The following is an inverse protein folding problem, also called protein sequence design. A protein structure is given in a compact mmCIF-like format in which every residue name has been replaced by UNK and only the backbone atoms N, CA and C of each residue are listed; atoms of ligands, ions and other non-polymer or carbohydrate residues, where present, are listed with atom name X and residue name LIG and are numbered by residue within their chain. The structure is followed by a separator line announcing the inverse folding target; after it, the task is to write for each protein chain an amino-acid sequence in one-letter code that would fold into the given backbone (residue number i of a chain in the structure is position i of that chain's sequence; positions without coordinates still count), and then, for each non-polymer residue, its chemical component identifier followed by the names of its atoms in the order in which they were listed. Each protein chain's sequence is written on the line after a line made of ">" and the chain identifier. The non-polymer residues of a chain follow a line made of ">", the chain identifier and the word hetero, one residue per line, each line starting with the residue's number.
data_IF_459780464311
#
_entry.id   IF_459780464311
#
_cell.length_a   1.000
_cell.length_b   1.000
_cell.length_c   1.000
_cell.angle_alpha   90.00
_cell.angle_beta   90.00
_cell.angle_gamma   90.00
#
_symmetry.space_group_name_H-M   'P 1'
#
loop_
_entity.id
_entity.type
_entity.pdbx_description
1 polymer ?
#
# COMPACT_ATOMS: atom_id res chain seq x y z
N UNK A 1 -19.50 -5.40 -10.83
CA UNK A 1 -20.94 -5.24 -10.54
C UNK A 1 -21.10 -3.81 -10.36
N UNK A 2 -20.60 -2.38 -10.72
CA UNK A 2 -21.48 -0.92 -10.99
C UNK A 2 -21.85 -0.50 -10.05
N UNK A 3 -21.72 -0.98 -8.75
CA UNK A 3 -21.99 -0.12 -7.39
C UNK A 3 -21.28 0.74 -6.80
N UNK A 4 -20.11 1.48 -7.33
CA UNK A 4 -19.14 2.14 -7.13
C UNK A 4 -18.13 2.04 -6.10
N UNK A 5 -18.43 0.46 -5.96
CA UNK A 5 -17.28 0.54 -4.94
C UNK A 5 -15.28 0.76 -4.94
N UNK A 6 -15.22 0.18 -6.61
CA UNK A 6 -13.85 0.67 -6.76
C UNK A 6 -13.89 2.08 -6.57
N UNK A 7 -14.58 2.79 -6.99
CA UNK A 7 -14.96 4.33 -7.13
C UNK A 7 -14.33 4.91 -5.97
N UNK A 8 -15.43 4.26 -4.84
CA UNK A 8 -15.35 4.59 -3.05
C UNK A 8 -14.05 4.25 -2.73
N UNK A 9 -13.34 3.12 -2.86
CA UNK A 9 -12.07 2.91 -3.15
C UNK A 9 -11.00 4.37 -2.76
N UNK A 10 -10.78 4.53 -4.52
CA UNK A 10 -10.24 5.22 -5.16
C UNK A 10 -10.42 6.80 -4.39
N UNK A 11 -11.31 6.95 -3.91
CA UNK A 11 -11.74 8.56 -3.02
C UNK A 11 -10.69 8.21 -1.78
N UNK A 12 -11.13 6.87 -1.25
CA UNK A 12 -10.85 7.04 0.40
C UNK A 12 -9.15 6.99 -0.17
N UNK A 13 -8.86 6.24 -0.81
CA UNK A 13 -6.93 6.47 -1.18
C UNK A 13 -6.51 7.70 -2.06
N UNK A 14 -7.26 8.57 -1.94
CA UNK A 14 -7.11 9.93 -2.29
C UNK A 14 -6.37 9.95 -3.79
N UNK A 15 -6.91 8.82 -4.75
CA UNK A 15 -6.55 8.87 -5.95
C UNK A 15 -7.44 9.41 -7.28
N UNK A 16 -8.94 9.75 -7.18
CA UNK A 16 -10.04 10.74 -6.90
C UNK A 16 -10.79 11.64 -5.73
N UNK A 17 -10.82 12.87 -6.38
CA UNK A 17 -11.77 13.46 -5.79
C UNK A 17 -12.98 13.41 -5.82
N UNK A 18 -13.78 13.65 -4.78
CA UNK A 18 -14.99 14.02 -4.83
C UNK A 18 -15.54 15.50 -5.59
N UNK A 19 -16.58 15.38 -6.02
CA UNK A 19 -17.27 16.45 -7.01
C UNK A 19 -17.75 17.71 -6.09
N UNK A 20 -18.50 16.37 -5.32
CA UNK A 20 -19.11 17.24 -3.82
C UNK A 20 -18.68 17.04 -2.54
N UNK A 21 -18.96 17.72 -1.42
CA UNK A 21 -18.69 17.20 -0.12
C UNK A 21 -17.18 17.19 0.19
N UNK A 22 -16.96 16.58 1.50
CA UNK A 22 -15.69 16.31 1.57
C UNK A 22 -15.41 15.50 2.25
N UNK A 23 -13.86 14.74 2.47
CA UNK A 23 -13.93 13.28 2.97
C UNK A 23 -12.54 13.74 3.95
N UNK A 24 -12.61 13.65 4.79
CA UNK A 24 -11.68 13.74 5.99
C UNK A 24 -11.06 12.38 6.71
N UNK A 25 -9.71 12.14 6.81
CA UNK A 25 -9.20 11.03 7.11
C UNK A 25 -8.10 11.16 8.58
N UNK A 26 -8.10 10.28 9.45
CA UNK A 26 -7.65 10.58 10.70
C UNK A 26 -6.32 9.37 10.86
N UNK A 27 -4.97 9.69 9.90
CA UNK A 27 -3.93 8.66 10.05
C UNK A 27 -4.19 8.55 8.56
N UNK A 28 -3.11 7.22 8.54
CA UNK A 28 -2.49 6.47 7.01
C UNK A 28 -2.92 5.77 6.71
N UNK A 29 -3.86 5.90 5.65
CA UNK A 29 -4.61 5.04 4.62
C UNK A 29 -3.58 3.97 3.95
N UNK A 30 -2.97 2.75 4.18
CA UNK A 30 -2.79 1.64 3.60
C UNK A 30 -3.57 1.21 2.50
N UNK A 31 -3.15 1.20 1.12
CA UNK A 31 -4.09 0.83 0.34
C UNK A 31 -4.31 -0.81 -0.35
N UNK A 32 -4.98 -1.16 0.82
CA UNK A 32 -5.03 -2.41 0.76
C UNK A 32 -5.07 -3.37 -0.59
N UNK A 33 -5.24 -2.90 -1.99
CA UNK A 33 -5.84 -3.16 -2.59
C UNK A 33 -5.01 -3.62 -3.63
N UNK A 34 -3.72 -3.72 -3.44
CA UNK A 34 -2.69 -3.94 -4.48
C UNK A 34 -1.58 -4.85 -3.87
N UNK A 35 -1.93 -5.97 -2.99
CA UNK A 35 -1.11 -6.93 -2.59
C UNK A 35 -0.48 -8.15 -3.27
N UNK A 36 -1.08 -7.59 -5.17
CA UNK A 36 -0.54 -8.05 -6.13
C UNK A 36 0.10 -7.39 -7.16
N UNK A 37 0.11 -6.01 -7.20
CA UNK A 37 0.23 -5.27 -7.77
C UNK A 37 1.49 -4.71 -7.64
N UNK A 38 2.61 -4.48 -8.19
CA UNK A 38 3.90 -3.55 -7.48
C UNK A 38 5.11 -4.82 -7.17
N UNK A 39 5.27 -5.80 -7.15
CA UNK A 39 6.21 -6.26 -7.41
C UNK A 39 6.84 -6.11 -8.71
N UNK A 40 8.25 -6.00 -8.73
CA UNK A 40 8.65 -5.58 -9.91
C UNK A 40 9.45 -7.24 -9.70
N UNK A 41 9.32 -7.39 -11.30
CA UNK A 41 9.94 -9.19 -11.15
C UNK A 41 11.46 -8.86 -11.46
N UNK A 42 12.25 -7.46 -12.01
CA UNK A 42 13.32 -7.47 -12.15
C UNK A 42 14.23 -7.58 -10.33
N UNK A 43 13.10 -6.90 -9.40
CA UNK A 43 14.17 -6.75 -8.48
C UNK A 43 13.57 -8.36 -7.81
N UNK A 44 15.04 -8.63 -6.79
CA UNK A 44 14.79 -9.94 -5.78
C UNK A 44 13.66 -9.47 -4.58
N UNK A 45 13.32 -10.49 -3.85
CA UNK A 45 12.13 -10.40 -2.90
C UNK A 45 12.72 -9.60 -1.89
N UNK A 46 13.65 -9.25 -0.96
CA UNK A 46 14.82 -8.50 -0.80
C UNK A 46 14.20 -6.97 -1.10
N UNK A 47 14.51 -6.22 -2.42
CA UNK A 47 15.02 -5.13 -2.71
C UNK A 47 12.97 -4.78 -2.78
N UNK A 48 12.30 -5.62 -3.32
CA UNK A 48 10.73 -5.78 -3.44
C UNK A 48 10.07 -4.89 -2.04
N UNK A 49 10.63 -5.69 -0.97
CA UNK A 49 10.45 -5.27 0.65
C UNK A 49 10.53 -3.91 0.83
N UNK A 50 11.86 -3.49 0.43
CA UNK A 50 12.53 -2.06 0.19
C UNK A 50 11.79 -1.22 -0.53
N UNK A 51 11.11 -1.85 -1.64
CA UNK A 51 10.75 -0.96 -2.55
C UNK A 51 9.38 -0.67 -1.88
N UNK A 52 8.47 -1.17 -1.98
CA UNK A 52 7.03 -2.01 -1.10
C UNK A 52 6.93 -0.70 -0.04
N UNK A 53 7.85 -0.33 0.78
CA UNK A 53 8.18 -0.30 2.13
C UNK A 53 8.05 1.04 2.12
N UNK A 54 9.28 1.59 1.39
CA UNK A 54 9.55 3.10 1.08
C UNK A 54 8.39 3.50 0.13
N UNK A 55 7.69 2.97 -0.83
CA UNK A 55 6.58 3.31 -1.42
C UNK A 55 5.07 3.72 -0.53
N UNK A 56 4.70 3.32 0.27
CA UNK A 56 3.86 3.32 1.35
C UNK A 56 3.81 3.92 2.40
N UNK A 57 4.98 4.61 2.62
CA UNK A 57 5.90 5.86 3.46
C UNK A 57 6.60 5.10 5.01
N UNK A 58 6.84 3.94 5.00
CA UNK A 58 8.00 3.54 6.00
C UNK A 58 9.30 4.18 5.33
N UNK A 59 10.40 4.93 6.46
CA UNK A 59 12.00 4.87 6.33
C UNK A 59 12.53 3.69 6.50
N UNK A 60 13.31 3.82 5.81
CA UNK A 60 14.63 2.60 5.88
C UNK A 60 14.27 2.18 7.15
N UNK A 61 14.74 3.12 8.20
CA UNK A 61 14.91 2.04 9.98
C UNK A 61 13.54 1.57 10.10
N UNK A 62 12.44 2.05 9.61
CA UNK A 62 11.11 1.26 10.23
C UNK A 62 10.69 0.01 9.05
N UNK A 63 11.67 0.02 7.79
CA UNK A 63 11.73 -1.34 7.21
C UNK A 63 12.55 -2.47 7.36
N UNK A 64 13.47 -2.10 8.02
CA UNK A 64 14.90 -2.32 8.49
C UNK A 64 14.27 -3.24 10.43
N UNK A 65 13.63 -2.91 10.69
CA UNK A 65 12.93 -3.17 12.06
C UNK A 65 12.04 -3.95 12.07
N UNK A 66 11.49 -4.65 10.64
CA UNK A 66 10.40 -5.03 9.92
C UNK A 66 10.64 -6.35 9.62
N UNK A 67 12.32 -5.89 8.96
CA UNK A 67 12.38 -7.57 7.78
C UNK A 67 12.21 -8.43 8.23
N UNK A 68 12.31 -8.93 9.06
CA UNK A 68 12.73 -10.50 9.35
C UNK A 68 10.78 -10.75 9.65
N UNK A 69 9.93 -10.31 10.23
CA UNK A 69 9.09 -10.26 10.51
C UNK A 69 8.23 -10.54 9.18
N UNK A 70 8.60 -9.76 7.94
CA UNK A 70 7.91 -9.75 7.17
C UNK A 70 8.44 -10.76 6.49
N UNK A 71 9.64 -11.58 6.37
CA UNK A 71 10.20 -12.54 5.68
C UNK A 71 10.30 -14.44 6.07
N UNK A 72 9.57 -13.93 7.91
CA UNK A 72 9.03 -15.20 7.96
C UNK A 72 7.50 -15.14 8.11
N UNK A 73 7.00 -14.37 7.95
CA UNK A 73 5.57 -14.32 7.70
C UNK A 73 5.80 -14.78 6.17
N UNK A 74 6.05 -14.21 5.39
CA UNK A 74 6.30 -14.58 3.69
C UNK A 74 6.75 -16.13 3.40
N UNK A 75 7.34 -16.81 4.35
CA UNK A 75 7.74 -18.53 4.27
C UNK A 75 6.08 -19.22 4.67
N UNK A 76 5.35 -18.76 5.02
CA UNK A 76 4.17 -19.25 5.52
C UNK A 76 3.32 -19.26 4.26
#
# INVERSE_FOLDING_TARGET
>A
NGAGKSTLLKMLNGLIKPDQGRIEMRGRIGALIELGAGFNPILTGRENIYNKGAVIGFTKKEIDEKYDAIVEFAVF
#
